data_IF_154110740401
#
_entry.id   IF_154110740401
#
_cell.length_a   1.000
_cell.length_b   1.000
_cell.length_c   1.000
_cell.angle_alpha   90.00
_cell.angle_beta   90.00
_cell.angle_gamma   90.00
#
_symmetry.space_group_name_H-M   'P 1'
#
loop_
_entity.id
_entity.type
_entity.pdbx_description
1 polymer ?
#
# COMPACT_ATOMS: atom_id res chain seq x y z
N UNK A 1 7.46 -6.90 -6.64
CA UNK A 1 8.56 -6.05 -6.61
C UNK A 1 8.95 -5.20 -7.69
N UNK A 2 9.25 -5.66 -9.16
CA UNK A 2 9.49 -5.09 -9.99
C UNK A 2 8.49 -3.77 -10.45
N UNK A 3 7.21 -3.48 -9.72
CA UNK A 3 6.52 -2.86 -9.89
C UNK A 3 6.58 -1.51 -9.45
N UNK A 4 7.36 -1.74 -8.01
CA UNK A 4 7.42 -0.40 -7.52
C UNK A 4 9.30 -0.84 -6.67
N UNK A 5 10.54 -0.71 -7.64
CA UNK A 5 11.66 -1.24 -7.77
C UNK A 5 12.30 -0.08 -6.45
N UNK A 6 11.86 1.16 -6.42
CA UNK A 6 12.84 2.27 -5.94
C UNK A 6 11.80 2.52 -4.78
N UNK A 7 12.16 3.24 -3.79
CA UNK A 7 11.66 4.15 -2.87
C UNK A 7 10.99 5.16 -2.93
N UNK A 8 9.42 5.41 -2.40
CA UNK A 8 8.44 6.31 -2.87
C UNK A 8 7.85 5.71 -4.66
N UNK A 9 8.10 4.46 -5.03
CA UNK A 9 7.19 3.88 -5.89
C UNK A 9 5.83 3.51 -5.06
N UNK A 10 4.97 3.56 -5.61
CA UNK A 10 3.55 3.19 -5.43
C UNK A 10 2.98 2.76 -6.59
N UNK A 11 1.85 1.83 -5.97
CA UNK A 11 0.96 1.49 -6.98
C UNK A 11 -0.60 1.46 -6.33
N UNK A 12 -1.70 1.91 -6.70
CA UNK A 12 -3.27 1.32 -6.63
C UNK A 12 -3.77 0.04 -6.78
N UNK A 13 -4.31 -0.95 -5.36
CA UNK A 13 -4.24 -1.84 -5.80
C UNK A 13 -6.07 -1.98 -5.18
N UNK A 14 -6.93 -3.03 -5.27
CA UNK A 14 -7.66 -3.66 -4.87
C UNK A 14 -7.75 -4.96 -3.59
N UNK A 15 -7.88 -4.10 -2.34
CA UNK A 15 -7.76 -6.04 -1.39
C UNK A 15 -10.22 -6.14 -1.05
N UNK A 16 -10.30 -7.11 -1.96
CA UNK A 16 -12.21 -6.85 -1.83
C UNK A 16 -12.60 -5.86 -2.57
N UNK A 17 -13.56 -4.97 -1.89
CA UNK A 17 -14.04 -3.80 -2.93
C UNK A 17 -12.98 -2.76 -2.39
N UNK A 18 -12.27 -2.57 -0.63
CA UNK A 18 -11.34 -1.69 -0.30
C UNK A 18 -10.43 -1.94 -1.72
N UNK A 19 -9.90 -0.31 -1.75
CA UNK A 19 -8.67 0.26 -2.44
C UNK A 19 -7.44 0.79 -1.50
N UNK A 20 -6.29 -0.13 -1.71
CA UNK A 20 -5.02 0.46 -1.15
C UNK A 20 -4.00 0.84 -1.48
N UNK A 21 -2.93 2.05 -1.37
CA UNK A 21 -1.74 2.53 -1.75
C UNK A 21 -0.66 1.71 -0.95
N UNK A 22 -0.10 0.82 -1.90
CA UNK A 22 1.14 0.06 -1.79
C UNK A 22 2.05 1.01 -2.31
N UNK A 23 3.24 0.95 -0.92
CA UNK A 23 3.92 1.81 -1.33
C UNK A 23 5.12 1.30 -0.50
N UNK A 24 6.59 1.39 -0.90
CA UNK A 24 8.15 0.95 -1.15
C UNK A 24 8.56 2.26 -0.74
N UNK A 25 9.14 1.93 0.77
CA UNK A 25 9.59 2.36 1.72
C UNK A 25 11.07 2.29 1.93
N UNK A 26 11.75 3.77 2.50
CA UNK A 26 13.36 3.82 2.00
C UNK A 26 14.11 3.34 2.70
N UNK A 27 13.44 2.32 3.96
CA UNK A 27 14.29 1.21 4.19
C UNK A 27 14.17 0.08 3.10
N UNK A 28 13.00 0.44 1.83
CA UNK A 28 13.00 -1.07 1.52
C UNK A 28 11.90 -2.11 1.52
N UNK A 29 11.56 -2.18 2.76
CA UNK A 29 10.46 -2.55 2.63
C UNK A 29 8.86 -2.39 2.38
N UNK A 30 8.06 -2.99 2.32
CA UNK A 30 6.69 -2.55 1.59
C UNK A 30 5.75 -2.12 2.70
N UNK A 31 5.39 -1.82 2.76
CA UNK A 31 3.66 -1.45 3.60
C UNK A 31 2.37 -0.79 2.51
N UNK A 32 1.43 -1.01 2.77
CA UNK A 32 0.26 -0.69 2.67
C UNK A 32 -1.09 -0.22 3.57
N UNK A 33 -1.74 1.07 2.58
CA UNK A 33 -2.87 2.07 3.30
C UNK A 33 -3.76 1.57 2.61
N UNK A 34 -5.11 2.05 3.92
CA UNK A 34 -6.44 2.46 2.82
C UNK A 34 -6.05 3.59 1.90
N UNK A 35 -6.44 3.62 0.96
CA UNK A 35 -7.00 4.70 0.06
C UNK A 35 -8.12 5.85 0.89
N UNK A 36 -8.13 6.30 1.88
CA UNK A 36 -8.64 7.04 2.71
C UNK A 36 -8.18 8.19 3.56
N UNK A 37 -8.57 9.56 3.17
CA UNK A 37 -7.85 10.33 4.05
C UNK A 37 -8.54 10.36 5.36
N UNK A 38 -7.64 10.37 6.30
CA UNK A 38 -8.61 10.55 7.73
C UNK A 38 -9.23 11.74 8.19
N UNK A 39 -9.07 12.40 7.45
CA UNK A 39 -9.92 13.50 8.35
C UNK A 39 -11.89 13.56 7.77
N UNK A 40 -11.90 13.63 6.14
CA UNK A 40 -13.32 13.39 6.03
C UNK A 40 -13.55 12.25 5.11
N UNK A 41 -12.46 11.04 4.51
CA UNK A 41 -12.85 10.46 3.56
C UNK A 41 -12.59 10.12 2.85
N UNK A 42 -12.19 11.25 1.97
CA UNK A 42 -11.85 11.52 0.36
C UNK A 42 -10.78 10.45 0.23
N UNK A 43 -10.98 9.55 -1.04
CA UNK A 43 -9.98 9.23 -2.08
C UNK A 43 -8.33 10.08 -1.62
N UNK A 44 -7.52 9.58 -1.79
CA UNK A 44 -6.24 10.12 -1.32
C UNK A 44 -5.81 10.31 -2.72
N UNK A 45 -5.31 8.97 -3.44
CA UNK A 45 -4.55 8.48 -4.53
C UNK A 45 -5.51 8.69 -5.98
N UNK A 46 -5.55 8.89 -7.00
CA UNK A 46 -6.09 8.71 -7.82
C UNK A 46 -5.18 8.21 -9.11
N UNK A 47 -3.81 8.31 -9.04
CA UNK A 47 -3.06 7.37 -9.70
C UNK A 47 -2.76 6.07 -9.49
N UNK A 48 -2.85 5.45 -10.66
CA UNK A 48 -2.76 3.95 -10.58
C UNK A 48 -1.30 3.85 -10.20
N UNK A 49 -0.40 4.38 -10.77
CA UNK A 49 1.07 4.19 -10.41
C UNK A 49 1.76 5.38 -10.00
N UNK A 50 2.99 5.61 -9.45
CA UNK A 50 4.01 6.64 -9.99
C UNK A 50 4.95 6.49 -8.27
N UNK A 51 5.96 7.52 -8.59
CA UNK A 51 6.92 7.85 -7.56
C UNK A 51 6.28 9.09 -6.13
N UNK A 52 6.23 9.24 -5.28
CA UNK A 52 6.18 10.21 -4.46
C UNK A 52 6.33 9.26 -3.03
N UNK A 53 7.16 11.01 -2.39
CA UNK A 53 7.27 11.15 -0.69
C UNK A 53 6.31 11.29 -0.29
N UNK A 54 5.43 11.23 -0.32
CA UNK A 54 3.97 11.80 0.19
C UNK A 54 2.71 12.01 -0.92
N UNK A 55 1.34 11.99 -0.08
CA UNK A 55 0.20 12.17 -0.63
C UNK A 55 -0.82 13.31 0.32
N UNK A 56 -1.09 13.77 -0.88
CA UNK A 56 -1.56 15.75 -0.37
C UNK A 56 -2.90 14.89 -0.59
N UNK A 57 -4.03 15.22 0.30
CA UNK A 57 -5.49 15.07 0.08
C UNK A 57 -5.95 16.17 -0.71
N UNK A 58 -6.93 16.28 -2.04
CA UNK A 58 -7.00 16.97 -2.88
C UNK A 58 -8.30 17.69 -1.97
N UNK A 59 -8.94 17.60 -0.52
CA UNK A 59 -9.86 18.20 -0.17
C UNK A 59 -10.00 19.56 0.75
N UNK A 60 -8.59 19.38 1.49
CA UNK A 60 -8.43 19.83 2.99
C UNK A 60 -7.34 20.34 2.69
N UNK A 61 -6.37 19.85 2.06
CA UNK A 61 -4.55 19.62 2.02
C UNK A 61 -4.02 18.70 3.17
N UNK A 62 -4.45 18.20 3.65
CA UNK A 62 -3.49 17.17 4.86
C UNK A 62 -2.91 16.26 3.75
N UNK A 63 -1.40 16.39 4.49
CA UNK A 63 -0.51 15.80 3.69
C UNK A 63 0.27 14.15 4.93
N UNK A 64 0.08 13.32 3.87
CA UNK A 64 0.41 12.03 4.52
C UNK A 64 1.78 11.43 3.70
N UNK A 65 2.91 10.99 4.57
CA UNK A 65 3.95 10.56 4.02
C UNK A 65 3.49 9.27 3.22
N UNK A 66 4.86 8.96 2.70
CA UNK A 66 4.95 7.38 1.72
C UNK A 66 4.61 6.08 3.00
N UNK A 67 5.13 6.78 4.35
CA UNK A 67 4.83 5.58 5.27
C UNK A 67 3.78 5.58 6.02
N UNK A 68 2.82 6.75 5.27
CA UNK A 68 0.97 6.89 6.28
C UNK A 68 1.07 7.82 6.94
N UNK A 69 2.07 8.08 7.40
CA UNK A 69 2.34 9.51 8.55
C UNK A 69 1.46 10.30 8.30
N UNK A 70 0.41 11.19 9.39
CA UNK A 70 -0.09 12.52 8.98
C UNK A 70 1.11 13.63 9.63
N UNK A 71 1.59 13.70 8.44
CA UNK A 71 2.96 14.79 8.14
C UNK A 71 2.30 16.28 8.55
N UNK A 72 1.20 16.70 7.68
CA UNK A 72 0.98 18.56 7.78
C UNK A 72 -0.13 18.02 7.26
N UNK A 73 -1.23 19.34 8.32
CA UNK A 73 -2.02 19.98 8.34
C UNK A 73 -2.09 21.24 7.90
N UNK A 74 -2.96 21.74 6.92
CA UNK A 74 -2.90 23.15 6.88
C UNK A 74 -4.13 23.85 8.00
N UNK A 75 -3.21 25.37 7.94
CA UNK A 75 -3.58 25.88 9.36
C UNK A 75 -3.67 25.41 10.74
N UNK A 76 -2.29 24.30 10.51
CA UNK A 76 -2.32 23.01 12.25
C UNK A 76 -2.77 24.37 13.39
N UNK A 77 -1.89 25.44 13.41
CA UNK A 77 -1.06 26.48 13.93
C UNK A 77 -2.36 27.30 14.58
N UNK A 78 -3.05 27.40 13.37
CA UNK A 78 -3.78 29.02 13.73
C UNK A 78 -5.06 28.28 13.84
N UNK A 79 -5.84 26.66 13.77
CA UNK A 79 -7.03 26.62 13.73
C UNK A 79 -7.24 25.34 14.81
N UNK A 80 -6.25 24.65 14.81
CA UNK A 80 -6.26 23.53 15.49
C UNK A 80 -5.33 23.43 16.82
N UNK A 81 -4.22 24.13 16.93
CA UNK A 81 -3.40 24.05 18.06
C UNK A 81 -3.00 22.66 18.52
N UNK A 82 -3.02 22.57 19.85
CA UNK A 82 -3.34 21.16 20.60
C UNK A 82 -4.20 20.30 20.31
N UNK A 83 -5.31 20.66 19.50
CA UNK A 83 -6.53 19.84 19.60
C UNK A 83 -6.63 18.47 18.84
N UNK A 84 -5.39 18.57 17.99
CA UNK A 84 -5.27 17.72 16.77
C UNK A 84 -3.71 17.09 17.12
N UNK A 85 -3.69 15.40 17.85
CA UNK A 85 -2.95 14.57 17.61
C UNK A 85 -2.03 13.69 16.18
N UNK A 86 -1.65 14.46 15.63
CA UNK A 86 -1.58 13.61 14.33
C UNK A 86 -0.56 12.70 13.93
N UNK A 87 -0.15 12.63 15.55
CA UNK A 87 -0.32 10.43 15.45
C UNK A 87 -0.73 9.46 15.55
N UNK A 88 -1.80 10.11 16.18
CA UNK A 88 -3.03 8.81 15.87
C UNK A 88 -4.29 9.21 14.86
N UNK A 89 -3.48 9.72 13.60
CA UNK A 89 -4.28 10.16 12.55
C UNK A 89 -3.42 9.71 10.86
N UNK A 90 -2.34 8.80 11.31
CA UNK A 90 -1.86 8.16 10.04
C UNK A 90 -2.92 7.44 9.26
N UNK A 91 -2.75 7.12 8.14
CA UNK A 91 -3.28 6.26 7.15
C UNK A 91 -3.80 4.83 7.95
N UNK A 92 -4.95 3.78 8.03
CA UNK A 92 -5.17 3.09 8.49
C UNK A 92 -4.63 2.26 7.54
N UNK A 93 -3.24 0.84 8.12
CA UNK A 93 -2.54 0.62 7.24
C UNK A 93 -3.06 -0.84 7.31
N UNK A 94 -2.41 -1.96 6.38
CA UNK A 94 -2.76 -2.78 5.97
C UNK A 94 -1.61 -3.92 6.95
N UNK A 95 -2.34 -4.46 8.57
CA UNK A 95 -1.65 -5.35 9.40
C UNK A 95 -0.57 -6.61 9.03
N UNK A 96 -0.78 -6.80 7.64
CA UNK A 96 0.34 -8.20 7.37
C UNK A 96 0.32 -7.96 5.74
N UNK A 97 1.67 -6.97 5.60
CA UNK A 97 2.31 -7.45 4.41
C UNK A 97 3.59 -7.94 4.10
N UNK A 98 3.53 -9.66 3.38
CA UNK A 98 4.55 -10.23 2.89
C UNK A 98 4.60 -10.44 1.23
N UNK A 99 6.11 -11.23 1.39
CA UNK A 99 6.37 -11.51 -0.05
C UNK A 99 6.97 -12.88 -0.27
N UNK A 100 6.26 -13.16 -1.56
CA UNK A 100 6.49 -15.10 -2.26
C UNK A 100 7.71 -14.28 -3.06
N UNK A 101 8.74 -14.38 -3.59
CA UNK A 101 9.74 -14.66 -4.14
C UNK A 101 9.53 -13.22 -5.34
N UNK A 102 9.29 -12.21 -4.51
CA UNK A 102 9.14 -10.76 -5.23
C UNK A 102 7.41 -10.44 -5.67
N UNK A 103 6.44 -11.38 -5.43
CA UNK A 103 5.03 -11.18 -5.06
C UNK A 103 4.02 -10.99 -4.44
N UNK A 104 4.22 -9.65 -3.66
CA UNK A 104 3.85 -8.90 -2.59
C UNK A 104 2.10 -9.13 -2.65
N UNK A 105 1.74 -9.83 -1.36
CA UNK A 105 0.53 -9.88 -0.52
C UNK A 105 0.15 -9.07 0.36
N UNK A 106 -1.14 -8.66 0.78
CA UNK A 106 -2.00 -8.03 1.76
C UNK A 106 -2.48 -8.81 2.38
N UNK A 107 -2.88 -9.26 3.70
CA UNK A 107 -4.03 -9.75 4.75
C UNK A 107 -4.22 -8.22 5.60
N UNK A 108 -5.50 -8.42 5.29
CA UNK A 108 -6.20 -7.31 6.58
C UNK A 108 -6.41 -8.15 8.13
N UNK A 109 -6.31 -9.55 8.33
CA UNK A 109 -6.54 -9.77 9.43
C UNK A 109 -4.86 -10.26 9.69
N UNK A 110 -4.77 -9.76 11.28
CA UNK A 110 -3.47 -9.46 11.89
C UNK A 110 -3.13 -10.91 12.30
N UNK A 111 -4.62 -11.73 12.71
CA UNK A 111 -3.99 -13.15 13.21
C UNK A 111 -3.93 -14.58 12.47
N UNK A 112 -3.78 -13.99 10.83
CA UNK A 112 -3.69 -14.49 9.95
C UNK A 112 -2.72 -15.77 9.59
N UNK A 113 -2.22 -16.77 9.35
CA UNK A 113 -1.06 -17.77 9.07
C UNK A 113 0.16 -16.52 8.07
N UNK A 114 1.46 -16.78 8.19
CA UNK A 114 2.16 -16.49 7.37
C UNK A 114 2.06 -16.45 6.04
N UNK A 115 2.14 -15.89 4.88
CA UNK A 115 1.74 -16.22 3.44
C UNK A 115 2.33 -17.68 3.18
N UNK A 116 3.83 -18.16 3.36
CA UNK A 116 4.01 -19.31 2.93
C UNK A 116 3.37 -20.18 3.65
N UNK A 117 2.65 -20.07 4.60
CA UNK A 117 2.15 -21.34 5.39
C UNK A 117 0.71 -21.56 5.25
N UNK A 118 0.41 -20.19 4.51
CA UNK A 118 -1.02 -20.34 3.71
C UNK A 118 -1.12 -20.95 2.41
N UNK A 119 0.06 -20.52 1.94
CA UNK A 119 0.26 -21.05 0.62
C UNK A 119 0.45 -23.02 0.51
N UNK A 120 0.79 -23.44 1.69
CA UNK A 120 1.10 -24.52 1.96
C UNK A 120 1.83 -25.89 1.14
N UNK A 121 1.24 -26.63 0.78
CA UNK A 121 1.65 -27.28 -0.28
C UNK A 121 1.62 -26.58 -1.71
N UNK A 122 1.25 -26.05 -2.04
CA UNK A 122 0.76 -25.43 -3.12
C UNK A 122 2.27 -24.35 -3.88
N UNK A 123 3.08 -23.97 -2.51
CA UNK A 123 4.20 -23.57 -2.75
C UNK A 123 5.80 -24.12 -3.51
N UNK A 124 5.42 -25.69 -2.91
CA UNK A 124 6.16 -26.38 -3.72
C UNK A 124 6.18 -26.49 -4.98
N UNK A 125 4.88 -26.63 -5.51
CA UNK A 125 4.69 -26.32 -7.07
C UNK A 125 5.50 -24.86 -7.97
N UNK A 126 4.92 -24.17 -6.51
CA UNK A 126 5.46 -22.49 -7.54
C UNK A 126 7.24 -22.78 -7.18
N UNK A 127 7.47 -23.61 -6.17
CA UNK A 127 9.10 -22.81 -5.97
C UNK A 127 9.99 -23.20 -7.19
N UNK A 128 9.59 -24.19 -8.06
CA UNK A 128 10.65 -24.36 -9.57
C UNK A 128 10.28 -23.17 -10.30
N UNK A 129 9.20 -22.35 -10.52
CA UNK A 129 9.45 -21.34 -11.39
C UNK A 129 9.12 -19.88 -10.93
N UNK A 130 9.15 -19.60 -9.57
CA UNK A 130 8.80 -18.56 -9.00
C UNK A 130 10.59 -18.23 -8.30
N UNK A 131 10.82 -19.38 -7.75
CA UNK A 131 12.44 -19.14 -6.92
C UNK A 131 13.43 -20.06 -7.49
N UNK A 132 13.25 -20.59 -8.33
CA UNK A 132 14.71 -21.66 -9.19
C UNK A 132 15.04 -21.29 -10.37
N UNK A 133 14.27 -20.09 -10.87
CA UNK A 133 14.22 -20.01 -12.58
C UNK A 133 15.18 -18.63 -12.76
N UNK A 134 15.58 -17.86 -11.38
CA UNK A 134 16.45 -16.63 -11.39
C UNK A 134 15.83 -15.66 -11.08
N UNK A 135 14.45 -15.90 -10.72
CA UNK A 135 13.30 -14.58 -10.50
C UNK A 135 12.76 -13.98 -11.50
N UNK A 136 11.53 -14.07 -11.39
CA UNK A 136 10.78 -13.46 -12.22
C UNK A 136 10.26 -12.03 -11.66
N UNK A 137 9.76 -11.12 -12.53
CA UNK A 137 9.46 -10.01 -13.05
C UNK A 137 7.98 -9.92 -13.65
N UNK A 138 6.84 -9.28 -12.76
CA UNK A 138 5.39 -8.63 -13.54
C UNK A 138 5.84 -7.38 -14.21
N UNK A 139 5.05 -7.44 -15.36
CA UNK A 139 4.94 -6.59 -16.34
C UNK A 139 3.96 -6.11 -17.01
N UNK A 140 3.70 -4.53 -16.49
CA UNK A 140 2.78 -3.53 -16.05
C UNK A 140 2.82 -2.98 -17.18
N UNK A 141 1.46 -2.13 -17.52
CA UNK A 141 0.51 -1.76 -16.58
C UNK A 141 -0.44 -2.91 -16.93
N UNK A 142 -1.24 -3.62 -15.92
CA UNK A 142 -2.21 -4.97 -16.21
C UNK A 142 -3.05 -4.17 -17.18
N UNK A 143 -4.19 -5.25 -17.83
CA UNK A 143 -5.03 -5.19 -18.86
C UNK A 143 -6.27 -4.95 -17.81
N UNK A 144 -7.06 -3.84 -17.64
CA UNK A 144 -8.48 -3.74 -16.87
C UNK A 144 -9.95 -3.88 -18.06
N UNK A 145 -10.09 -4.89 -17.63
CA UNK A 145 -11.78 -4.94 -18.15
C UNK A 145 -12.62 -5.48 -17.21
N UNK A 146 -14.14 -5.00 -17.38
CA UNK A 146 -15.14 -5.47 -16.60
C UNK A 146 -16.25 -6.72 -17.42
N UNK A 147 -16.13 -7.79 -16.24
CA UNK A 147 -16.76 -9.03 -17.31
C UNK A 147 -18.16 -9.21 -16.03
N UNK A 148 -19.30 -9.66 -16.34
CA UNK A 148 -20.34 -10.13 -15.93
C UNK A 148 -20.50 -11.17 -16.19
N UNK A 149 -20.13 -11.76 -14.90
CA UNK A 149 -19.88 -13.56 -14.58
C UNK A 149 -21.03 -14.22 -13.85
#
# INVERSE_FOLDING_TARGET
DSLIPSPGDYVTAKMGVDEVIVSRQNDGSVRAFLNVCRHRGKTLVNAEAGNAKGFVCSYHGWGFGSNGELQSVPFEKELYGDAIKKKCLGLKEVPRVESFHGFIYGCFDAEAPPLMDYLGDAAWYLEPIFKHSGGLELVGPPGKVVIKA
#
